data_IF_427295261135
#
_entry.id   IF_427295261135
#
_cell.length_a   1.000
_cell.length_b   1.000
_cell.length_c   1.000
_cell.angle_alpha   90.00
_cell.angle_beta   90.00
_cell.angle_gamma   90.00
#
_symmetry.space_group_name_H-M   'P 1'
#
loop_
_entity.id
_entity.type
_entity.pdbx_description
1 polymer ?
#
# COMPACT_ATOMS: atom_id res chain seq x y z
N UNK A 1 -16.73 7.72 -12.60
CA UNK A 1 -16.60 9.91 -12.12
C UNK A 1 -15.41 10.26 -12.76
N UNK A 2 -16.38 12.06 -13.04
CA UNK A 2 -15.15 12.44 -13.65
C UNK A 2 -14.53 13.63 -12.77
N UNK A 3 -13.66 13.59 -12.32
CA UNK A 3 -12.38 14.78 -11.78
C UNK A 3 -12.84 16.30 -11.90
N UNK A 4 -13.41 17.14 -11.53
CA UNK A 4 -13.67 18.40 -11.78
C UNK A 4 -12.90 19.62 -11.07
N UNK A 5 -12.44 19.16 -9.64
CA UNK A 5 -11.35 20.14 -9.37
C UNK A 5 -10.50 19.68 -8.54
N UNK A 6 -9.33 19.89 -8.95
CA UNK A 6 -7.86 19.32 -7.96
C UNK A 6 -7.36 20.22 -6.71
N UNK A 7 -7.98 20.12 -6.02
CA UNK A 7 -7.79 20.89 -4.22
C UNK A 7 -6.36 21.05 -4.26
N UNK A 8 -5.48 19.62 -3.53
CA UNK A 8 -4.33 19.23 -3.28
C UNK A 8 -3.25 18.48 -3.30
N UNK A 9 -1.78 18.44 -3.98
CA UNK A 9 -1.32 17.23 -3.56
C UNK A 9 -0.92 16.32 -2.19
N UNK A 10 -1.78 15.30 -1.51
CA UNK A 10 -0.75 14.62 -1.04
C UNK A 10 0.53 13.98 -0.92
N UNK A 11 1.41 14.75 -0.11
CA UNK A 11 2.83 14.46 -0.14
C UNK A 11 3.05 13.32 0.72
N UNK A 12 2.85 12.27 0.28
CA UNK A 12 3.34 11.07 0.93
C UNK A 12 3.76 10.71 -0.21
N UNK A 13 5.05 10.19 -0.10
CA UNK A 13 6.23 9.11 -1.15
C UNK A 13 6.73 9.67 -2.13
N UNK A 14 7.10 8.43 -3.03
CA UNK A 14 7.27 9.05 -4.25
C UNK A 14 5.95 9.11 -5.22
N UNK A 15 4.89 8.59 -5.26
CA UNK A 15 3.42 8.74 -6.34
C UNK A 15 3.01 9.95 -6.24
N UNK A 16 2.87 11.10 -5.37
CA UNK A 16 2.39 11.98 -4.94
C UNK A 16 0.53 11.59 -5.12
N UNK A 17 0.09 11.37 -4.76
CA UNK A 17 -1.49 11.15 -5.11
C UNK A 17 -2.51 12.89 -4.77
N UNK A 18 -3.85 12.83 -5.08
CA UNK A 18 -3.88 14.00 -5.05
C UNK A 18 -5.55 13.98 -4.66
N UNK A 19 -5.48 15.31 -3.89
CA UNK A 19 -7.39 15.30 -3.97
C UNK A 19 -8.16 16.03 -4.62
N UNK A 20 -9.07 15.23 -5.29
CA UNK A 20 -9.96 16.11 -5.97
C UNK A 20 -11.28 16.09 -5.39
N UNK A 21 -12.10 16.99 -5.79
CA UNK A 21 -13.79 17.38 -5.84
C UNK A 21 -14.32 16.54 -7.61
N UNK A 22 -15.51 15.17 -7.31
CA UNK A 22 -15.76 14.80 -8.63
C UNK A 22 -16.96 15.26 -8.97
N UNK A 23 -17.68 15.12 -10.16
CA UNK A 23 -19.23 15.80 -11.06
C UNK A 23 -20.08 14.49 -10.20
N UNK A 24 -19.87 13.98 -9.25
CA UNK A 24 -21.23 13.09 -8.77
C UNK A 24 -21.20 13.49 -6.87
N UNK A 25 -20.39 15.18 -6.91
CA UNK A 25 -20.11 15.97 -5.58
C UNK A 25 -19.50 15.14 -4.58
N UNK A 26 -18.39 14.12 -4.72
CA UNK A 26 -17.75 13.41 -3.52
C UNK A 26 -16.56 13.79 -3.59
N UNK A 27 -15.60 13.58 -2.69
CA UNK A 27 -14.18 13.88 -2.74
C UNK A 27 -13.34 12.74 -2.40
N UNK A 28 -12.58 12.40 -3.86
CA UNK A 28 -11.94 11.69 -4.30
C UNK A 28 -10.09 11.62 -3.30
N UNK A 29 -9.44 10.85 -3.51
CA UNK A 29 -7.75 10.56 -3.81
C UNK A 29 -7.46 10.11 -5.02
N UNK A 30 -6.84 10.57 -5.51
CA UNK A 30 -6.34 10.41 -7.06
C UNK A 30 -4.85 9.58 -6.88
N UNK A 31 -4.76 8.38 -7.15
CA UNK A 31 -3.89 8.22 -7.29
C UNK A 31 -3.22 8.20 -9.27
N UNK A 32 -2.44 8.73 -9.52
CA UNK A 32 -1.92 9.09 -10.82
C UNK A 32 -1.29 7.72 -11.58
N UNK A 33 -1.90 7.44 -13.29
CA UNK A 33 -0.87 6.60 -13.77
C UNK A 33 0.38 7.15 -14.18
N UNK A 34 0.63 8.85 -14.38
CA UNK A 34 1.95 9.21 -14.82
C UNK A 34 2.83 9.12 -13.46
N UNK A 35 2.29 8.08 -12.49
CA UNK A 35 3.59 8.23 -11.13
C UNK A 35 4.41 7.46 -11.60
N UNK A 36 5.50 7.62 -10.11
CA UNK A 36 6.97 6.81 -10.98
C UNK A 36 6.37 4.97 -10.67
N UNK A 37 5.38 4.66 -9.90
CA UNK A 37 5.21 3.47 -9.67
C UNK A 37 4.68 2.90 -10.62
N UNK A 38 3.78 3.44 -11.27
CA UNK A 38 3.55 2.81 -13.02
C UNK A 38 2.13 2.37 -12.42
N UNK A 39 1.21 1.74 -13.94
CA UNK A 39 0.20 0.60 -13.68
C UNK A 39 0.49 0.25 -13.16
N UNK A 40 1.50 -1.03 -12.57
CA UNK A 40 1.10 -2.13 -11.84
C UNK A 40 0.68 -1.80 -10.25
N UNK A 41 1.06 -0.89 -10.13
CA UNK A 41 0.52 -0.13 -8.69
C UNK A 41 -0.86 0.04 -8.65
N UNK A 42 -1.38 0.61 -9.84
CA UNK A 42 -2.91 0.75 -9.82
C UNK A 42 -4.02 -0.41 -9.99
N UNK A 43 -2.49 -1.32 -10.89
CA UNK A 43 -3.89 -2.78 -10.72
C UNK A 43 -3.64 -3.26 -9.72
N UNK A 44 -2.35 -2.93 -8.73
CA UNK A 44 -2.19 -3.60 -7.06
C UNK A 44 -3.66 -3.38 -6.51
N UNK A 45 -3.31 -2.14 -6.59
CA UNK A 45 -4.72 -0.99 -5.25
C UNK A 45 -5.75 -1.75 -6.04
N UNK A 46 -6.16 -2.15 -7.43
CA UNK A 46 -7.71 -2.89 -7.17
C UNK A 46 -7.59 -4.15 -7.05
N UNK A 47 -6.86 -4.87 -7.35
CA UNK A 47 -6.57 -6.78 -7.30
C UNK A 47 -6.94 -6.68 -5.56
N UNK A 48 -5.92 -6.18 -4.82
CA UNK A 48 -5.91 -5.91 -3.18
C UNK A 48 -7.07 -5.24 -2.47
N UNK A 49 -7.12 -4.50 -2.94
CA UNK A 49 -8.32 -3.53 -2.30
C UNK A 49 -9.59 -3.92 -2.45
N UNK A 50 -10.47 -4.76 -3.85
CA UNK A 50 -11.19 -5.41 -3.89
C UNK A 50 -11.31 -6.71 -3.30
N UNK A 51 -9.97 -7.42 -3.28
CA UNK A 51 -10.24 -8.58 -2.61
C UNK A 51 -10.51 -8.32 -0.89
N UNK A 52 -10.01 -7.34 -0.64
CA UNK A 52 -10.19 -6.70 1.27
C UNK A 52 -11.52 -6.81 1.00
N UNK A 53 -12.29 -5.79 0.54
CA UNK A 53 -13.91 -5.12 0.59
C UNK A 53 -14.22 -6.28 0.95
N UNK A 54 -14.36 -7.51 -0.46
CA UNK A 54 -15.10 -8.68 -0.45
C UNK A 54 -15.01 -9.40 0.84
N UNK A 55 -13.83 -9.99 1.45
CA UNK A 55 -13.62 -10.51 2.67
C UNK A 55 -13.92 -9.78 3.10
N UNK A 56 -14.72 -8.77 3.26
CA UNK A 56 -15.00 -7.64 5.14
C UNK A 56 -14.26 -6.70 5.47
N UNK A 57 -12.82 -6.48 5.13
CA UNK A 57 -12.00 -6.17 5.29
C UNK A 57 -12.31 -4.29 5.32
N UNK A 58 -11.82 -3.60 5.53
CA UNK A 58 -12.29 -2.07 5.55
C UNK A 58 -11.23 -1.30 4.61
N UNK A 59 -11.48 -1.45 3.36
CA UNK A 59 -11.06 -0.06 2.37
C UNK A 59 -11.59 0.76 1.76
N UNK A 60 -11.41 1.93 1.44
CA UNK A 60 -12.02 3.04 1.06
C UNK A 60 -12.51 2.48 -0.28
N UNK A 61 -13.74 3.58 -0.75
CA UNK A 61 -14.18 2.61 -2.13
C UNK A 61 -13.15 3.06 -3.27
N UNK A 62 -13.42 2.39 -3.74
CA UNK A 62 -12.07 2.47 -5.29
C UNK A 62 -13.07 2.84 -6.34
N UNK A 63 -13.08 3.87 -7.32
CA UNK A 63 -13.57 4.39 -8.58
C UNK A 63 -12.78 4.76 -9.31
N UNK A 64 -13.11 4.06 -10.84
CA UNK A 64 -11.93 4.67 -12.02
C UNK A 64 -12.65 6.18 -11.87
N UNK A 65 -11.67 7.15 -12.31
CA UNK A 65 -11.66 8.55 -12.55
C UNK A 65 -10.88 8.76 -13.68
N UNK A 66 -12.13 9.49 -14.45
CA UNK A 66 -11.22 10.35 -15.69
C UNK A 66 -10.63 11.63 -15.13
N UNK A 67 -9.40 12.26 -15.65
CA UNK A 67 -8.45 13.08 -14.96
C UNK A 67 -8.51 13.87 -16.05
N UNK A 68 -9.23 15.30 -16.34
CA UNK A 68 -8.26 16.30 -17.54
C UNK A 68 -7.33 17.69 -16.20
N UNK A 69 -6.07 17.52 -16.83
CA UNK A 69 -5.09 18.17 -16.10
C UNK A 69 -5.63 19.92 -16.00
N UNK A 70 -6.53 20.03 -16.91
CA UNK A 70 -6.67 21.67 -16.82
C UNK A 70 -7.51 21.79 -15.46
N UNK A 71 -7.79 20.76 -14.95
CA UNK A 71 -8.92 21.02 -13.90
C UNK A 71 -7.79 21.12 -12.04
N UNK A 72 -6.53 21.25 -12.70
CA UNK A 72 -5.07 21.72 -11.87
C UNK A 72 -4.69 22.23 -12.25
N UNK A 73 -4.59 23.35 -13.33
CA UNK A 73 -3.84 24.37 -13.53
C UNK A 73 -3.22 25.32 -12.81
N UNK A 74 -3.76 25.17 -11.59
CA UNK A 74 -3.37 26.17 -10.36
C UNK A 74 -2.54 25.47 -9.75
N UNK A 75 -1.84 24.38 -10.16
CA UNK A 75 -0.65 23.60 -9.08
C UNK A 75 0.75 24.71 -9.13
N UNK A 76 1.45 24.72 -8.22
CA UNK A 76 2.31 26.09 -8.42
C UNK A 76 3.76 24.88 -8.89
N UNK A 77 3.76 23.65 -8.55
CA UNK A 77 4.82 22.88 -8.34
C UNK A 77 5.26 22.33 -10.05
N UNK A 78 6.28 22.74 -10.42
CA UNK A 78 6.48 21.70 -11.99
C UNK A 78 6.27 20.50 -11.74
N UNK A 79 7.19 20.06 -10.74
CA UNK A 79 7.31 18.62 -11.30
C UNK A 79 5.80 17.63 -10.50
N UNK A 80 4.86 18.31 -9.91
CA UNK A 80 3.69 17.78 -10.06
C UNK A 80 3.20 18.23 -11.13
N UNK A 81 3.04 19.49 -11.76
CA UNK A 81 2.50 19.63 -13.18
C UNK A 81 2.64 18.64 -14.37
N UNK A 82 3.81 18.30 -14.11
CA UNK A 82 4.49 17.36 -15.08
C UNK A 82 3.44 15.80 -14.90
N UNK A 83 3.72 15.53 -13.66
CA UNK A 83 2.71 14.01 -13.09
C UNK A 83 1.41 14.58 -13.96
N UNK A 84 0.76 15.21 -13.71
CA UNK A 84 -0.82 15.47 -13.90
C UNK A 84 -0.59 15.81 -15.27
N UNK A 85 -0.39 16.32 -15.84
CA UNK A 85 -0.16 16.45 -17.63
C UNK A 85 0.31 14.48 -18.29
N UNK A 86 0.58 14.23 -17.70
CA UNK A 86 1.19 12.57 -18.11
C UNK A 86 0.14 11.49 -17.66
N UNK A 87 -0.70 12.16 -16.71
CA UNK A 87 -1.51 11.39 -16.11
C UNK A 87 -3.27 11.81 -16.97
N UNK A 88 -3.36 12.67 -18.00
CA UNK A 88 -4.23 13.03 -18.78
C UNK A 88 -5.38 11.62 -18.80
N UNK A 89 -6.61 11.47 -18.45
CA UNK A 89 -7.81 10.02 -18.95
C UNK A 89 -7.68 9.65 -18.11
N UNK A 90 -7.32 8.26 -17.77
CA UNK A 90 -8.38 7.36 -16.50
C UNK A 90 -7.25 6.93 -15.58
N UNK A 91 -7.55 7.44 -14.45
CA UNK A 91 -6.86 7.38 -13.29
C UNK A 91 -7.31 6.31 -12.30
N UNK A 92 -7.46 5.95 -10.82
CA UNK A 92 -7.81 5.37 -9.98
C UNK A 92 -7.98 6.35 -8.92
N UNK A 93 -9.45 6.33 -8.20
CA UNK A 93 -9.79 6.94 -7.16
C UNK A 93 -10.10 6.27 -6.36
N UNK A 94 -10.31 7.01 -4.91
CA UNK A 94 -10.36 6.63 -3.82
C UNK A 94 -10.74 6.83 -2.66
N UNK A 95 -11.96 6.62 -2.11
CA UNK A 95 -12.85 7.61 -1.46
C UNK A 95 -12.19 8.32 -0.55
N UNK A 96 -11.98 9.57 0.10
CA UNK A 96 -11.68 10.37 0.73
C UNK A 96 -12.45 10.08 2.32
N UNK A 97 -11.61 10.03 3.17
CA UNK A 97 -12.28 9.11 4.70
C UNK A 97 -11.78 11.08 4.95
N UNK A 98 -12.79 11.78 5.37
CA UNK A 98 -12.85 12.81 6.16
C UNK A 98 -12.34 12.87 7.28
N UNK A 99 -11.09 13.39 8.03
CA UNK A 99 -10.74 13.76 9.41
C UNK A 99 -9.89 12.23 9.53
N UNK A 100 -9.72 11.35 8.73
CA UNK A 100 -9.04 10.00 9.25
C UNK A 100 -7.67 10.53 9.67
N UNK A 101 -6.75 9.53 10.34
CA UNK A 101 -5.84 9.28 11.00
C UNK A 101 -4.61 8.45 10.52
N UNK A 102 -3.37 8.96 10.44
CA UNK A 102 -2.50 8.24 10.17
C UNK A 102 -2.83 6.62 10.96
N UNK A 103 -2.35 5.54 10.86
CA UNK A 103 -2.49 4.35 11.91
C UNK A 103 -0.50 4.41 12.85
N UNK A 104 -0.17 4.82 13.80
CA UNK A 104 1.21 4.99 14.58
C UNK A 104 1.26 4.14 15.19
N UNK A 105 2.68 3.29 15.84
CA UNK A 105 2.71 2.91 16.43
C UNK A 105 2.37 3.43 18.00
N UNK A 106 1.87 4.46 18.35
CA UNK A 106 1.60 5.03 19.72
C UNK A 106 0.56 5.23 19.68
N UNK A 107 -0.82 5.05 18.66
CA UNK A 107 -2.01 5.57 18.37
C UNK A 107 -2.67 4.29 19.70
N UNK A 108 -3.99 5.15 20.09
CA UNK A 108 -4.21 4.57 21.46
C UNK A 108 -5.58 4.03 20.60
N UNK A 109 -5.38 2.41 19.95
CA UNK A 109 -6.63 1.79 18.94
C UNK A 109 -6.53 0.36 19.58
N UNK A 110 -7.25 -0.13 20.51
CA UNK A 110 -7.07 -1.82 20.70
C UNK A 110 -7.65 -2.35 19.33
N UNK A 111 -6.64 -3.46 18.77
CA UNK A 111 -7.24 -3.70 17.14
C UNK A 111 -7.16 -5.69 17.87
N UNK A 112 -8.82 -5.81 17.64
CA UNK A 112 -8.47 -7.91 18.08
C UNK A 112 -7.59 -8.44 17.30
N UNK A 113 -7.13 -9.25 18.26
CA UNK A 113 -6.16 -10.28 17.85
C UNK A 113 -6.67 -10.96 16.09
N UNK A 114 -7.93 -11.01 16.09
CA UNK A 114 -8.35 -11.78 14.75
C UNK A 114 -8.47 -10.64 13.65
N UNK A 115 -9.19 -9.62 14.25
CA UNK A 115 -8.32 -8.72 12.96
C UNK A 115 -7.42 -7.87 12.60
N UNK A 116 -6.46 -7.99 13.59
CA UNK A 116 -5.11 -8.38 12.90
C UNK A 116 -4.45 -9.25 11.98
N UNK A 117 -5.07 -10.34 12.56
CA UNK A 117 -4.76 -11.89 11.69
C UNK A 117 -5.23 -12.04 10.50
N UNK A 118 -6.00 -11.07 10.05
CA UNK A 118 -7.05 -10.96 9.08
C UNK A 118 -6.12 -10.09 7.68
N UNK A 119 -5.80 -9.30 8.30
CA UNK A 119 -4.79 -7.91 7.58
C UNK A 119 -3.60 -8.58 7.34
N UNK A 120 -2.89 -9.12 8.09
CA UNK A 120 -1.94 -9.80 8.01
C UNK A 120 -1.95 -11.28 6.92
N UNK A 121 -2.73 -12.00 7.04
CA UNK A 121 -3.34 -12.78 6.29
C UNK A 121 -3.24 -12.45 4.61
N UNK A 122 -4.18 -11.19 4.69
CA UNK A 122 -4.16 -10.54 3.19
C UNK A 122 -3.29 -10.22 3.01
N UNK A 123 -2.33 -9.21 3.79
CA UNK A 123 -0.74 -9.07 2.71
C UNK A 123 0.32 -9.79 2.86
N UNK A 124 -0.01 -11.28 3.56
CA UNK A 124 0.83 -12.72 3.46
C UNK A 124 0.04 -13.00 2.45
N UNK A 125 -0.83 -13.76 1.80
CA UNK A 125 -1.78 -13.64 0.84
C UNK A 125 -1.00 -12.90 -0.61
N UNK A 126 -1.17 -11.64 -0.61
CA UNK A 126 -0.68 -10.62 -1.78
C UNK A 126 0.51 -10.29 -2.14
N UNK A 127 1.58 -11.10 -1.01
CA UNK A 127 2.87 -10.30 -0.81
C UNK A 127 2.69 -9.14 -0.52
N UNK A 128 1.90 -8.58 -0.07
CA UNK A 128 2.71 -6.92 0.10
C UNK A 128 3.38 -6.74 1.85
N UNK A 129 4.68 -7.00 1.62
CA UNK A 129 5.69 -6.50 2.48
C UNK A 129 5.69 -5.24 3.04
N UNK A 130 5.49 -4.57 2.51
CA UNK A 130 5.37 -3.26 2.95
C UNK A 130 4.98 -2.64 3.89
N UNK A 131 3.55 -3.20 4.55
CA UNK A 131 2.61 -2.28 5.53
C UNK A 131 3.68 -2.76 7.04
N UNK A 132 4.63 -1.72 6.94
CA UNK A 132 5.49 -2.35 8.37
C UNK A 132 5.34 -1.30 9.45
N UNK A 133 5.87 -1.40 10.41
CA UNK A 133 5.54 -0.10 11.43
C UNK A 133 6.44 1.22 11.06
N UNK A 134 6.76 1.42 10.30
CA UNK A 134 7.46 2.28 9.62
C UNK A 134 7.04 2.88 8.76
N UNK A 135 6.08 2.66 7.76
CA UNK A 135 4.63 2.57 6.83
C UNK A 135 3.75 2.02 7.22
N UNK A 136 2.70 2.10 7.57
CA UNK A 136 1.46 1.32 8.04
C UNK A 136 0.62 1.30 6.82
N UNK A 137 0.83 2.12 5.98
CA UNK A 137 -0.74 2.38 5.06
C UNK A 137 -1.70 1.96 5.59
N UNK A 138 -2.46 2.53 6.61
CA UNK A 138 -3.34 1.78 7.73
C UNK A 138 -3.99 3.19 7.76
N UNK A 139 -5.73 3.70 8.18
CA UNK A 139 -5.66 4.37 8.95
C UNK A 139 -6.79 4.33 10.19
N UNK A 140 -7.00 5.54 10.61
CA UNK A 140 -8.35 5.33 12.08
C UNK A 140 -9.28 5.95 11.53
N UNK A 141 -10.49 5.21 11.13
CA UNK A 141 -11.44 6.28 11.07
C UNK A 141 -13.23 5.60 11.33
N UNK A 142 -13.78 6.34 11.59
CA UNK A 142 -14.01 7.58 12.12
C UNK A 142 -13.40 8.31 13.10
N UNK A 143 -12.69 9.82 13.37
CA UNK A 143 -12.43 10.16 14.04
C UNK A 143 -12.82 11.54 15.23
N UNK A 144 -14.05 11.71 14.26
CA UNK A 144 -15.00 13.13 14.85
C UNK A 144 -15.67 12.41 16.16
N UNK A 145 -15.76 11.58 16.93
CA UNK A 145 -16.81 10.53 17.82
C UNK A 145 -17.89 10.28 17.38
N UNK A 146 -18.25 10.32 16.30
CA UNK A 146 -19.86 9.99 15.72
C UNK A 146 -20.02 8.55 15.61
N UNK A 147 -18.76 7.93 16.02
CA UNK A 147 -19.06 6.35 15.94
C UNK A 147 -17.84 6.27 16.69
N UNK A 148 -17.69 4.77 16.82
CA UNK A 148 -15.82 4.02 17.68
C UNK A 148 -14.88 4.42 16.13
N UNK A 149 -13.47 4.52 16.43
CA UNK A 149 -13.06 4.63 15.12
C UNK A 149 -12.44 3.14 14.80
N UNK A 150 -12.41 2.91 13.44
CA UNK A 150 -11.91 1.50 13.49
C UNK A 150 -10.84 1.71 12.26
N UNK A 151 -9.95 0.49 11.87
CA UNK A 151 -8.93 0.04 11.41
C UNK A 151 -9.54 0.49 10.00
N UNK A 152 -8.83 0.92 8.74
CA UNK A 152 -9.22 0.94 7.29
C UNK A 152 -7.38 0.67 6.73
N UNK A 153 -7.56 -0.11 5.87
CA UNK A 153 -6.40 -0.21 4.84
C UNK A 153 -6.74 0.72 3.70
N UNK A 154 -5.64 1.18 3.24
CA UNK A 154 -4.94 1.74 2.16
C UNK A 154 -3.70 1.72 1.61
N UNK A 155 -3.43 1.83 0.17
CA UNK A 155 -2.27 1.44 -0.23
C UNK A 155 -1.70 0.20 -0.59
N UNK A 156 -2.40 -0.65 -1.60
CA UNK A 156 -1.87 -1.68 -1.69
C UNK A 156 -0.81 -1.68 -2.78
N UNK A 157 -0.29 -0.71 -3.61
CA UNK A 157 0.71 -0.31 -4.49
C UNK A 157 1.57 -1.08 -4.41
N UNK A 158 1.99 -1.76 -3.49
CA UNK A 158 3.55 -2.47 -3.30
C UNK A 158 3.52 -3.97 -3.30
N UNK A 159 1.56 -4.38 -3.01
CA UNK A 159 1.51 -6.02 -3.04
C UNK A 159 1.88 -6.15 -4.47
N UNK A 160 1.73 -7.70 -4.60
CA UNK A 160 1.45 -8.64 -5.77
C UNK A 160 3.13 -8.56 -6.03
N UNK A 161 4.21 -8.43 -4.89
CA UNK A 161 5.86 -8.28 -5.75
C UNK A 161 5.68 -9.49 -6.58
N UNK A 162 4.94 -10.29 -6.93
CA UNK A 162 5.41 -11.20 -8.19
C UNK A 162 5.21 -11.18 -9.45
N UNK A 163 4.70 -9.84 -9.42
CA UNK A 163 3.75 -8.84 -10.66
C UNK A 163 4.91 -8.68 -11.32
N UNK A 164 6.08 -8.00 -10.52
CA UNK A 164 7.44 -7.60 -11.34
C UNK A 164 8.41 -8.50 -12.17
N UNK A 165 7.74 -9.83 -11.69
CA UNK A 165 9.10 -10.90 -12.26
C UNK A 165 7.69 -12.04 -12.58
N UNK A 166 7.14 -12.31 -13.40
CA UNK A 166 6.38 -13.20 -14.13
C UNK A 166 7.49 -14.72 -14.07
N UNK A 167 7.34 -15.15 -13.22
CA UNK A 167 7.88 -17.20 -13.65
C UNK A 167 6.48 -17.87 -13.37
N UNK A 168 5.74 -17.87 -14.64
CA UNK A 168 4.85 -19.20 -15.12
C UNK A 168 5.22 -20.30 -14.84
N UNK A 169 6.15 -20.47 -14.78
CA UNK A 169 7.47 -21.73 -14.84
C UNK A 169 7.04 -22.10 -13.54
N UNK A 170 6.80 -21.98 -12.21
CA UNK A 170 7.10 -21.93 -10.97
C UNK A 170 5.91 -21.72 -10.19
N UNK A 171 4.76 -21.28 -10.64
CA UNK A 171 3.44 -20.64 -9.90
C UNK A 171 3.38 -21.55 -8.62
N UNK A 172 3.59 -22.95 -8.64
CA UNK A 172 3.79 -23.63 -7.21
C UNK A 172 4.77 -23.25 -6.26
N UNK A 173 5.75 -22.98 -6.42
CA UNK A 173 7.05 -22.43 -5.88
C UNK A 173 6.40 -21.15 -5.32
N UNK A 174 5.93 -20.19 -6.96
CA UNK A 174 5.41 -18.36 -5.98
C UNK A 174 4.36 -18.77 -5.18
N UNK A 175 3.70 -19.63 -4.82
CA UNK A 175 2.77 -20.08 -4.29
C UNK A 175 2.42 -20.51 -2.68
N UNK A 176 3.52 -21.34 -2.48
CA UNK A 176 3.85 -21.71 -1.16
C UNK A 176 5.01 -20.92 -0.69
N UNK A 177 5.46 -20.00 -1.45
CA UNK A 177 6.48 -18.80 -0.58
C UNK A 177 5.73 -18.45 0.28
N UNK A 178 6.65 -18.33 1.48
CA UNK A 178 6.65 -17.32 2.64
C UNK A 178 7.50 -16.44 2.84
N UNK A 179 6.91 -15.19 2.68
CA UNK A 179 7.36 -14.07 2.85
C UNK A 179 7.90 -13.42 4.67
N UNK A 180 8.58 -12.41 4.92
CA UNK A 180 9.08 -12.40 6.45
C UNK A 180 7.85 -10.86 6.59
N UNK A 181 7.41 -11.15 7.58
CA UNK A 181 6.49 -10.21 8.30
C UNK A 181 6.26 -9.54 9.60
N UNK A 182 8.14 -10.01 10.09
CA UNK A 182 8.04 -9.63 11.40
C UNK A 182 8.37 -8.49 11.81
N UNK A 183 8.50 -7.58 10.92
CA UNK A 183 8.02 -6.04 10.72
C UNK A 183 6.62 -5.82 10.84
N UNK A 184 5.86 -6.47 10.76
CA UNK A 184 4.22 -6.20 10.15
C UNK A 184 3.83 -4.50 11.45
N UNK A 185 3.00 -3.98 10.38
CA UNK A 185 2.52 -2.96 11.47
C UNK A 185 1.28 -3.61 12.70
N UNK A 186 0.98 -4.28 12.43
CA UNK A 186 -0.01 -5.21 13.68
C UNK A 186 0.37 -6.13 13.91
N UNK A 187 2.04 -6.49 14.25
CA UNK A 187 2.69 -7.74 14.89
C UNK A 187 2.42 -7.39 16.10
N UNK A 188 2.37 -6.41 17.02
CA UNK A 188 2.25 -6.30 18.27
C UNK A 188 0.89 -6.86 18.76
N UNK A 189 -0.44 -6.68 18.23
CA UNK A 189 -1.44 -7.09 18.58
C UNK A 189 -2.20 -8.25 18.46
N UNK A 190 -0.87 -9.74 18.31
CA UNK A 190 -0.93 -11.17 18.45
C UNK A 190 -1.75 -11.29 17.53
N UNK A 191 -1.64 -11.25 16.25
CA UNK A 191 -2.06 -12.01 14.85
C UNK A 191 -2.68 -13.21 14.97
N UNK A 192 -4.11 -13.71 15.12
CA UNK A 192 -4.35 -14.86 14.59
C UNK A 192 -4.41 -15.28 13.72
N UNK A 193 -3.36 -15.85 12.99
CA UNK A 193 -3.45 -15.82 11.52
C UNK A 193 -3.86 -17.34 11.19
N UNK A 194 -3.79 -18.19 12.06
CA UNK A 194 -4.74 -19.20 11.83
C UNK A 194 -6.46 -18.93 11.52
N UNK A 195 -6.93 -18.57 12.68
CA UNK A 195 -8.48 -18.21 12.57
C UNK A 195 -8.27 -17.13 11.37
N UNK A 196 -7.82 -16.37 10.93
CA UNK A 196 -7.83 -15.69 9.89
C UNK A 196 -7.79 -16.77 8.50
N UNK A 197 -7.00 -17.31 8.39
CA UNK A 197 -6.57 -18.36 7.41
C UNK A 197 -8.25 -19.32 7.35
N UNK A 198 -8.55 -19.86 8.35
CA UNK A 198 -9.86 -20.91 8.34
C UNK A 198 -10.91 -20.14 8.33
N UNK A 199 -11.13 -18.68 8.00
CA UNK A 199 -12.22 -18.14 7.55
C UNK A 199 -12.01 -17.26 6.49
N UNK A 200 -10.81 -17.00 6.08
CA UNK A 200 -10.45 -16.27 4.46
C UNK A 200 -9.92 -16.97 3.38
N UNK A 201 -9.46 -18.11 3.54
CA UNK A 201 -8.98 -18.98 2.53
C UNK A 201 -10.06 -19.57 1.16
N UNK A 202 -10.97 -19.93 2.53
CA UNK A 202 -12.26 -20.62 1.41
C UNK A 202 -13.39 -19.97 1.33
N UNK A 203 -13.33 -18.47 0.96
CA UNK A 203 -13.37 -17.37 0.49
C UNK A 203 -12.86 -17.16 -1.30
N UNK A 204 -11.70 -17.32 -1.12
CA UNK A 204 -10.69 -16.47 -2.11
C UNK A 204 -10.77 -17.96 -3.39
N UNK A 205 -12.24 -17.51 -4.33
CA UNK A 205 -12.65 -18.41 -5.51
C UNK A 205 -11.80 -17.84 -6.41
N UNK A 206 -11.66 -18.49 -7.46
CA UNK A 206 -11.23 -18.17 -8.86
C UNK A 206 -12.54 -17.48 -9.80
N UNK A 207 -13.89 -17.48 -9.29
CA UNK A 207 -15.39 -16.82 -9.52
C UNK A 207 -14.68 -15.30 -9.04
N UNK A 208 -14.36 -14.88 -7.70
CA UNK A 208 -14.39 -14.23 -6.64
C UNK A 208 -13.19 -13.06 -7.66
N UNK A 209 -12.07 -13.94 -7.89
CA UNK A 209 -11.11 -13.51 -8.39
C UNK A 209 -10.92 -13.04 -9.71
N UNK A 210 -11.92 -13.81 -10.60
CA UNK A 210 -12.01 -13.20 -12.41
C UNK A 210 -13.12 -11.84 -12.06
N UNK A 211 -13.91 -12.12 -11.14
CA UNK A 211 -14.90 -10.49 -11.21
C UNK A 211 -14.12 -9.30 -10.42
N UNK A 212 -12.97 -9.62 -9.63
CA UNK A 212 -11.91 -8.23 -9.07
C UNK A 212 -11.16 -8.50 -10.20
N UNK A 213 -10.40 -8.92 -10.76
CA UNK A 213 -9.50 -8.89 -11.96
C UNK A 213 -10.04 -8.23 -13.07
N UNK A 214 -11.24 -8.36 -13.20
CA UNK A 214 -12.31 -7.54 -14.25
C UNK A 214 -12.19 -6.22 -14.53
N UNK A 215 -12.34 -6.11 -13.16
CA UNK A 215 -12.33 -4.82 -12.65
C UNK A 215 -11.62 -3.67 -12.88
N UNK A 216 -9.70 -4.17 -13.37
CA UNK A 216 -8.56 -3.55 -13.44
C UNK A 216 -8.83 -3.00 -15.10
N UNK A 217 -9.10 -1.63 -15.71
CA UNK A 217 -8.89 -1.63 -17.00
C UNK A 217 -7.59 -2.32 -17.97
N UNK A 218 -8.13 -2.32 -19.26
CA UNK A 218 -7.54 -3.30 -20.37
C UNK A 218 -6.29 -2.66 -20.61
N UNK A 219 -6.32 -1.10 -20.59
CA UNK A 219 -5.34 -0.23 -21.05
C UNK A 219 -3.80 -0.15 -19.65
N UNK A 220 -4.26 -0.62 -18.17
CA UNK A 220 -3.48 -0.98 -17.61
C UNK A 220 -2.73 -2.38 -17.60
N UNK A 221 -3.37 -3.38 -18.48
CA UNK A 221 -2.86 -4.65 -18.38
C UNK A 221 -2.23 -4.57 -20.16
N UNK A 222 -2.41 -4.13 -20.83
CA UNK A 222 -1.37 -3.93 -22.22
C UNK A 222 -0.51 -3.88 -21.79
N UNK A 223 0.30 -3.98 -23.28
CA UNK A 223 1.82 -4.40 -23.11
C UNK A 223 2.75 -5.29 -22.17
N UNK A 224 2.23 -6.03 -21.33
CA UNK A 224 2.66 -6.66 -20.27
C UNK A 224 3.49 -7.96 -21.14
N UNK A 225 4.93 -7.81 -21.01
CA UNK A 225 6.19 -8.67 -21.10
C UNK A 225 5.59 -9.95 -20.36
N UNK A 226 5.28 -11.24 -21.92
CA UNK A 226 5.30 -12.44 -20.94
C UNK A 226 3.68 -12.88 -21.61
N UNK A 227 3.13 -12.13 -21.25
CA UNK A 227 1.40 -12.63 -21.79
C UNK A 227 0.88 -12.16 -23.42
N UNK A 228 -0.05 -12.69 -23.54
CA UNK A 228 -0.40 -12.45 -24.85
C UNK A 228 -1.65 -11.35 -25.09
N UNK A 229 -2.38 -10.62 -24.43
CA UNK A 229 -3.27 -9.91 -24.09
C UNK A 229 -3.66 -9.80 -22.41
N UNK A 230 -4.73 -8.66 -22.44
CA UNK A 230 -4.79 -8.74 -21.16
C UNK A 230 -5.66 -9.84 -20.02
N UNK A 231 -6.53 -10.37 -21.08
CA UNK A 231 -7.20 -11.69 -20.11
C UNK A 231 -6.21 -12.86 -19.70
N UNK A 232 -4.67 -12.98 -20.54
CA UNK A 232 -4.01 -13.93 -20.06
C UNK A 232 -3.29 -13.48 -19.05
N UNK A 233 -3.17 -12.16 -18.51
CA UNK A 233 -2.77 -11.78 -17.46
C UNK A 233 -3.64 -11.77 -16.11
N UNK A 234 -5.28 -11.43 -16.31
CA UNK A 234 -6.26 -11.65 -15.55
C UNK A 234 -5.86 -13.12 -15.11
N UNK A 235 -6.30 -13.74 -15.73
CA UNK A 235 -5.95 -15.55 -15.61
C UNK A 235 -4.52 -15.61 -14.85
N UNK A 236 -3.52 -15.20 -15.04
CA UNK A 236 -2.27 -15.83 -14.21
C UNK A 236 -2.26 -14.86 -12.62
N UNK A 237 -3.10 -13.83 -12.40
CA UNK A 237 -3.38 -13.46 -11.15
C UNK A 237 -4.57 -14.53 -10.85
N UNK A 238 -5.29 -14.92 -11.83
CA UNK A 238 -6.57 -15.87 -10.95
C UNK A 238 -5.67 -16.91 -10.35
N UNK A 239 -4.60 -17.73 -11.38
CA UNK A 239 -4.45 -18.44 -11.33
C UNK A 239 -3.55 -18.86 -9.99
N UNK A 240 -2.58 -17.65 -9.73
CA UNK A 240 -1.17 -17.79 -8.53
C UNK A 240 -2.21 -17.46 -7.33
N UNK A 241 -3.28 -16.45 -7.22
CA UNK A 241 -3.80 -15.65 -5.99
C UNK A 241 -4.32 -17.10 -5.62
N UNK A 242 -5.27 -17.94 -6.27
CA UNK A 242 -6.52 -19.16 -5.94
C UNK A 242 -4.96 -20.60 -5.46
N UNK A 243 -4.06 -20.58 -5.99
CA UNK A 243 -2.78 -21.31 -5.81
C UNK A 243 -2.02 -21.19 -4.32
N UNK A 244 -1.95 -19.46 -3.92
CA UNK A 244 -1.56 -19.25 -2.71
C UNK A 244 -2.78 -19.66 -1.71
N UNK A 245 -3.94 -19.27 -1.75
CA UNK A 245 -5.11 -19.30 -1.08
C UNK A 245 -5.05 -20.72 -0.68
N UNK A 246 -5.29 -21.60 -1.44
CA UNK A 246 -5.49 -23.34 -1.00
C UNK A 246 -3.50 -23.47 -0.31
N UNK A 247 -2.59 -22.76 -0.92
CA UNK A 247 -1.05 -23.68 -0.09
C UNK A 247 -1.17 -22.71 0.82
N UNK A 248 -1.88 -22.05 1.92
CA UNK A 248 -1.99 -21.24 2.94
C UNK A 248 -1.47 -21.46 3.91
N UNK A 249 -1.33 -22.69 4.09
CA UNK A 249 -0.23 -23.76 5.31
C UNK A 249 0.96 -23.56 5.12
N UNK A 250 1.22 -23.20 3.91
CA UNK A 250 2.72 -22.98 3.73
C UNK A 250 3.74 -21.81 3.91
N UNK A 251 2.66 -20.87 3.95
CA UNK A 251 3.18 -19.43 4.28
C UNK A 251 2.75 -18.54 5.09
N UNK A 252 1.78 -18.75 6.69
CA UNK A 252 1.11 -18.46 7.20
C UNK A 252 2.25 -17.67 7.79
N UNK A 253 2.05 -16.52 8.44
CA UNK A 253 3.79 -16.11 9.26
C UNK A 253 3.07 -16.24 10.44
N UNK A 254 3.80 -16.16 11.36
CA UNK A 254 3.58 -17.04 12.74
C UNK A 254 4.46 -16.66 13.49
N UNK A 255 5.78 -15.40 13.33
CA UNK A 255 6.62 -14.75 14.08
C UNK A 255 6.10 -13.38 14.07
N UNK A 256 6.19 -12.77 15.06
CA UNK A 256 5.55 -11.98 15.72
C UNK A 256 6.53 -11.18 16.59
N UNK A 257 7.79 -10.95 16.69
CA UNK A 257 8.52 -10.30 17.77
C UNK A 257 7.92 -9.30 18.89
N UNK A 258 8.29 -8.87 19.97
CA UNK A 258 8.19 -8.00 20.67
C UNK A 258 9.27 -6.57 20.08
N UNK A 259 8.43 -5.49 20.44
CA UNK A 259 9.07 -3.96 19.71
C UNK A 259 10.21 -4.30 20.11
N UNK A 260 10.84 -4.12 21.57
CA UNK A 260 12.50 -3.76 21.74
C UNK A 260 13.14 -5.03 21.26
N UNK A 261 13.02 -6.16 20.65
CA UNK A 261 13.55 -6.93 20.15
C UNK A 261 13.90 -6.79 18.79
N UNK A 262 12.28 -5.93 17.65
CA UNK A 262 12.36 -5.38 16.81
C UNK A 262 13.65 -4.35 16.31
N UNK A 263 13.40 -3.21 17.59
CA UNK A 263 14.33 -2.10 17.33
C UNK A 263 15.97 -2.64 17.69
N UNK A 264 15.82 -3.55 18.62
CA UNK A 264 17.56 -4.15 18.66
C UNK A 264 17.85 -4.93 17.23
N UNK A 265 17.21 -5.75 16.40
CA UNK A 265 17.50 -5.47 15.17
C UNK A 265 17.69 -5.13 14.41
N UNK A 266 16.58 -3.79 14.24
CA UNK A 266 17.01 -2.88 13.28
C UNK A 266 18.06 -2.00 14.04
N UNK A 267 18.39 -1.90 14.79
CA UNK A 267 19.85 -0.93 15.57
C UNK A 267 21.37 -1.86 14.89
N UNK A 268 20.91 -3.39 15.25
CA UNK A 268 21.75 -3.92 14.61
C UNK A 268 22.03 -3.89 12.64
N UNK A 269 20.54 -4.19 12.34
CA UNK A 269 21.05 -3.71 10.33
C UNK A 269 21.45 -2.86 10.32
N UNK A 270 21.05 -1.25 11.30
CA UNK A 270 22.15 0.29 10.79
C UNK A 270 23.40 -0.10 10.90
N UNK A 271 23.58 -0.32 12.01
CA UNK A 271 25.63 -0.46 12.28
C UNK A 271 25.72 -1.40 11.25
N UNK A 272 25.57 -2.74 10.85
CA UNK A 272 26.06 -3.56 9.69
C UNK A 272 25.94 -2.80 8.67
N UNK A 273 24.97 -2.02 8.35
CA UNK A 273 24.78 -1.43 6.90
C UNK A 273 25.94 0.09 7.19
N UNK A 274 25.93 0.93 8.48
CA UNK A 274 27.17 1.33 8.12
C UNK A 274 28.34 1.02 8.24
N UNK A 275 28.80 0.18 8.52
CA UNK A 275 29.90 -0.79 8.69
C UNK A 275 30.46 -1.32 7.32
N UNK A 276 29.26 -1.65 6.58
CA UNK A 276 29.73 -2.21 5.50
C UNK A 276 30.03 -0.54 3.87
N UNK A 277 29.40 0.85 4.51
CA UNK A 277 30.05 1.72 3.56
C UNK A 277 31.16 1.96 3.29
N UNK A 278 31.69 2.11 1.96
CA UNK A 278 32.60 2.77 1.55
C UNK A 278 33.35 3.84 2.77
N UNK A 279 34.70 3.88 2.96
CA UNK A 279 35.08 5.21 3.52
C UNK A 279 34.69 6.31 3.57
N UNK A 280 34.43 6.78 2.45
CA UNK A 280 34.30 8.11 1.90
C UNK A 280 32.96 8.56 1.94
N UNK A 281 31.53 7.40 2.10
CA UNK A 281 30.43 7.41 2.78
C UNK A 281 30.28 7.20 4.18
N UNK A 282 31.38 6.89 4.64
CA UNK A 282 31.40 6.96 6.39
C UNK A 282 31.67 8.26 7.46
N UNK A 283 32.08 9.02 6.20
CA UNK A 283 32.26 10.42 6.63
C UNK A 283 31.52 11.79 5.58
N UNK A 284 30.08 11.67 5.44
CA UNK A 284 29.32 11.97 4.87
C UNK A 284 29.41 13.49 5.68
N UNK A 285 29.58 14.88 5.68
CA UNK A 285 30.11 15.88 6.14
C UNK A 285 28.52 16.73 6.84
N UNK A 286 28.41 16.89 7.92
CA UNK A 286 27.05 17.17 7.91
C UNK A 286 26.93 19.35 7.37
N UNK A 287 26.57 18.68 6.24
CA UNK A 287 25.99 20.09 4.98
C UNK A 287 24.98 20.83 5.95
N UNK A 288 24.24 20.29 6.83
CA UNK A 288 23.03 21.22 7.41
C UNK A 288 23.63 21.64 8.74
N UNK A 289 24.77 21.63 8.86
CA UNK A 289 24.99 22.04 10.44
C UNK A 289 24.06 22.45 11.43
N UNK A 290 23.95 21.83 12.49
CA UNK A 290 23.30 21.88 13.36
C UNK A 290 23.74 23.52 14.35
N UNK A 291 22.67 23.91 14.85
CA UNK A 291 22.86 25.19 15.66
C UNK A 291 23.94 25.34 16.48
N UNK A 292 25.09 26.15 16.45
CA UNK A 292 26.04 25.80 17.21
C UNK A 292 25.59 26.32 18.82
N UNK A 293 25.92 26.02 20.33
CA UNK A 293 25.23 25.17 20.96
C UNK A 293 26.20 26.93 21.96
N UNK A 294 26.28 27.82 21.60
CA UNK A 294 27.16 29.31 21.91
C UNK A 294 26.06 29.93 22.98
N UNK A 295 26.38 30.26 24.07
CA UNK A 295 25.09 31.26 25.19
C UNK A 295 24.74 32.72 24.28
N UNK A 296 23.75 32.73 24.45
CA UNK A 296 23.75 34.29 23.77
C UNK A 296 23.95 35.15 24.43
N UNK A 297 25.20 36.02 22.91
CA UNK A 297 25.51 37.27 23.70
C UNK A 297 24.74 38.25 24.32
N UNK A 298 24.39 38.08 25.50
CA UNK A 298 24.23 39.76 25.95
C UNK A 298 24.51 40.59 25.27
N UNK A 299 23.64 41.97 24.23
CA UNK A 299 24.58 43.36 24.40
C UNK A 299 23.37 44.73 25.20
N UNK A 300 24.02 45.47 25.32
CA UNK A 300 22.69 46.27 26.41
C UNK A 300 22.30 46.95 26.14
#
# INVERSE_FOLDING_TARGET
MTAVRYLEPLRAGGSVPGVVEADDLGTYVLKFTGSAQGRKALVAEIVVGELARRLGLRVPELVLARFDPAVAAHEPHQEVQDLLHRSAGLNLGMDYLPGAHDFTPDIDLDVDPVEAGEVVWLDALTANVDRTVHSSNLMVWPTFGVRPPRLWLIDHGAALVFHHRWDAASVLATAEKAYDFRQHALGRYGPDTKAADDRLAPLVTEDLLREITAEVPDAWLADEPGFADAEALREAYVTLLTARARASEAWLPTDFPPRDQLAAEDAARARATEAGRPAWLKRVPDLHGKPDPRPAKRYP
#
